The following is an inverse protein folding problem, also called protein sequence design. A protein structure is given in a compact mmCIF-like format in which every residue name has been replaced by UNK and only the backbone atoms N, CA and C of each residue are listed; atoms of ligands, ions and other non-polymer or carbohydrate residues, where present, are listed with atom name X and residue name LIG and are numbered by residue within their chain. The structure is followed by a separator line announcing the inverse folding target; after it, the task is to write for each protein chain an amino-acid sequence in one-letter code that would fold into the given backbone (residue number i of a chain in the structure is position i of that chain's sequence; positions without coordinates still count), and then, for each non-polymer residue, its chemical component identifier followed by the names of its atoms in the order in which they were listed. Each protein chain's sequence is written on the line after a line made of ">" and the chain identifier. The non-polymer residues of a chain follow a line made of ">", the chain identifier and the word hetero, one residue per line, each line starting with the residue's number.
data_IF_611128442659
#
_entry.id   IF_611128442659
#
_cell.length_a   1.000
_cell.length_b   1.000
_cell.length_c   1.000
_cell.angle_alpha   90.00
_cell.angle_beta   90.00
_cell.angle_gamma   90.00
#
_symmetry.space_group_name_H-M   'P 1'
#
loop_
_entity.id
_entity.type
_entity.pdbx_description
1 polymer ?
#
# COMPACT_ATOMS: atom_id res chain seq x y z
N UNK A 1 -3.20 12.70 -26.13
CA UNK A 1 -3.37 11.53 -24.76
C UNK A 1 -3.12 11.26 -23.64
N UNK A 2 -4.51 11.06 -22.94
CA UNK A 2 -4.33 11.41 -21.59
C UNK A 2 -3.40 10.24 -20.75
N UNK A 3 -3.07 11.11 -20.07
CA UNK A 3 -1.92 10.28 -19.23
C UNK A 3 -2.54 9.17 -18.61
N UNK A 4 -2.40 8.16 -17.76
CA UNK A 4 -3.22 7.58 -16.63
C UNK A 4 -3.08 8.49 -15.13
N UNK A 5 -3.52 8.63 -14.15
CA UNK A 5 -3.71 9.53 -13.15
C UNK A 5 -3.82 8.41 -12.05
N UNK A 6 -2.83 7.86 -11.55
CA UNK A 6 -3.58 6.96 -10.36
C UNK A 6 -4.19 7.09 -9.46
N UNK A 7 -4.45 8.63 -9.19
CA UNK A 7 -4.64 9.12 -7.51
C UNK A 7 -6.47 9.77 -8.16
N UNK A 8 -6.27 9.89 -9.87
CA UNK A 8 -7.65 10.54 -10.60
C UNK A 8 -8.30 8.92 -10.65
N UNK A 9 -8.26 8.20 -10.88
CA UNK A 9 -8.39 6.89 -12.16
C UNK A 9 -8.88 5.41 -10.81
N UNK A 10 -8.16 5.28 -10.10
CA UNK A 10 -7.82 4.74 -9.01
C UNK A 10 -8.20 4.71 -8.02
N UNK A 11 -7.69 5.61 -7.17
CA UNK A 11 -8.04 5.99 -5.26
C UNK A 11 -8.71 6.41 -5.26
N UNK A 12 -9.34 7.93 -6.35
CA UNK A 12 -10.53 8.38 -6.29
C UNK A 12 -11.69 7.87 -7.15
N UNK A 13 -11.19 7.05 -8.18
CA UNK A 13 -12.38 6.40 -9.08
C UNK A 13 -12.72 4.87 -9.04
N UNK A 14 -11.96 4.22 -9.01
CA UNK A 14 -12.36 3.02 -9.05
C UNK A 14 -12.57 2.31 -7.30
N UNK A 15 -11.20 2.55 -6.41
CA UNK A 15 -11.12 2.13 -4.84
C UNK A 15 -12.58 2.70 -4.75
N UNK A 16 -12.88 4.04 -4.11
CA UNK A 16 -13.82 4.72 -4.21
C UNK A 16 -14.99 4.26 -4.05
N UNK A 17 -15.29 3.94 -5.44
CA UNK A 17 -16.60 3.38 -6.10
C UNK A 17 -16.51 2.00 -5.14
N UNK A 18 -15.82 1.20 -5.55
CA UNK A 18 -15.63 -0.41 -4.91
C UNK A 18 -15.94 -0.16 -2.99
N UNK A 19 -15.21 0.88 -2.32
CA UNK A 19 -14.83 0.97 -1.19
C UNK A 19 -16.73 1.30 -0.74
N UNK A 20 -17.67 2.23 -1.26
CA UNK A 20 -19.02 2.67 -1.38
C UNK A 20 -19.59 1.33 -0.88
N UNK A 21 -19.38 0.31 -2.39
CA UNK A 21 -19.53 -0.38 -2.55
C UNK A 21 -20.16 -1.63 -1.36
N UNK A 22 -18.95 -1.73 -1.00
CA UNK A 22 -18.74 -2.56 0.65
C UNK A 22 -19.20 -1.66 1.48
N UNK A 23 -19.24 -0.55 1.64
CA UNK A 23 -20.65 -0.12 2.37
C UNK A 23 -21.76 -0.99 2.90
N UNK A 24 -22.26 -0.55 1.20
CA UNK A 24 -23.81 -0.72 1.04
C UNK A 24 -23.86 -2.41 1.39
N UNK A 25 -22.77 -3.18 0.90
CA UNK A 25 -23.06 -4.66 1.30
C UNK A 25 -23.05 -4.81 2.88
N UNK A 26 -22.18 -4.37 3.88
CA UNK A 26 -22.13 -4.99 4.91
C UNK A 26 -23.74 -3.90 5.53
N UNK A 27 -24.19 -2.99 5.29
CA UNK A 27 -25.59 -2.16 5.70
C UNK A 27 -26.45 -3.69 5.29
N UNK A 28 -26.08 -3.73 4.05
CA UNK A 28 -27.22 -4.67 3.56
C UNK A 28 -27.29 -6.40 4.57
N UNK A 29 -26.34 -6.68 4.85
CA UNK A 29 -25.86 -8.10 5.40
C UNK A 29 -26.45 -8.13 6.82
N UNK A 30 -25.98 -6.75 7.83
CA UNK A 30 -26.40 -7.31 9.18
C UNK A 30 -26.72 -5.81 9.61
N UNK A 31 -27.39 -5.48 10.99
CA UNK A 31 -27.27 -4.16 11.48
C UNK A 31 -26.08 -4.01 12.27
N UNK A 32 -25.20 -3.32 12.64
CA UNK A 32 -23.99 -3.42 12.99
C UNK A 32 -22.38 -2.87 12.43
N UNK A 33 -22.08 -3.70 11.72
CA UNK A 33 -21.23 -3.95 10.57
C UNK A 33 -20.42 -2.87 10.12
N UNK A 34 -21.21 -2.06 9.98
CA UNK A 34 -20.55 -0.82 9.65
C UNK A 34 -19.80 -0.11 11.12
N UNK A 35 -20.30 -0.18 11.43
CA UNK A 35 -19.71 0.22 13.00
C UNK A 35 -18.61 -0.69 13.60
N UNK A 36 -18.33 -2.02 13.60
CA UNK A 36 -17.25 -3.22 13.70
C UNK A 36 -16.33 -2.60 12.74
N UNK A 37 -16.78 -2.21 11.43
CA UNK A 37 -15.77 -1.99 10.02
C UNK A 37 -14.84 -0.58 10.62
N UNK A 38 -15.82 0.45 11.43
CA UNK A 38 -15.28 1.80 11.75
C UNK A 38 -14.09 1.46 13.22
N UNK A 39 -14.58 0.49 13.78
CA UNK A 39 -13.95 -0.11 14.90
C UNK A 39 -12.10 -0.24 15.02
N UNK A 40 -12.13 -1.27 13.29
CA UNK A 40 -11.50 -1.97 12.94
C UNK A 40 -10.41 -0.43 12.83
N UNK A 41 -10.79 0.05 11.75
CA UNK A 41 -9.83 1.41 11.58
C UNK A 41 -9.53 2.70 12.25
N UNK A 42 -10.19 2.62 13.36
CA UNK A 42 -9.80 2.92 14.50
C UNK A 42 -8.58 2.61 15.43
N UNK A 43 -8.48 0.97 15.07
CA UNK A 43 -7.57 0.14 15.96
C UNK A 43 -5.84 -0.15 14.66
N UNK A 44 -6.34 0.34 13.65
CA UNK A 44 -5.37 0.24 12.55
C UNK A 44 -4.36 1.11 13.31
N UNK A 45 -2.84 0.98 13.66
CA UNK A 45 -1.85 1.52 14.78
C UNK A 45 -1.35 2.74 13.74
N UNK A 46 -0.65 3.21 13.78
CA UNK A 46 -0.11 4.84 12.97
C UNK A 46 1.27 3.79 12.47
N UNK A 47 1.48 3.70 11.05
CA UNK A 47 2.75 3.28 10.23
C UNK A 47 3.40 4.01 9.45
N UNK A 48 4.53 4.32 10.58
CA UNK A 48 5.82 4.82 9.76
C UNK A 48 4.86 7.25 10.13
N UNK A 49 6.39 7.65 10.84
CA UNK A 49 5.78 9.06 11.19
C UNK A 49 4.72 10.00 10.58
N UNK A 50 4.45 9.36 9.24
CA UNK A 50 3.75 10.38 8.15
C UNK A 50 3.43 9.54 7.16
N UNK A 51 3.18 7.85 7.24
CA UNK A 51 2.35 7.38 6.07
C UNK A 51 1.00 6.85 6.69
N UNK A 52 0.79 6.27 7.22
CA UNK A 52 -0.94 6.00 7.71
C UNK A 52 -0.85 6.53 8.83
N UNK A 53 -1.85 7.44 8.89
CA UNK A 53 -2.82 8.07 9.67
C UNK A 53 -3.54 7.40 10.39
N UNK A 54 -3.95 7.61 12.11
CA UNK A 54 -4.53 7.43 12.96
C UNK A 54 -6.25 7.43 12.29
N UNK A 55 -6.84 6.64 11.62
CA UNK A 55 -8.48 6.89 11.41
C UNK A 55 -9.27 7.30 12.55
N UNK A 56 -8.97 8.70 13.27
CA UNK A 56 -9.81 9.29 14.09
C UNK A 56 -11.13 9.29 13.83
N UNK A 57 -11.68 9.43 12.96
CA UNK A 57 -13.22 9.53 12.34
C UNK A 57 -13.79 8.33 11.60
N UNK A 58 -15.39 7.57 12.03
CA UNK A 58 -15.42 7.23 11.25
C UNK A 58 -15.18 6.65 9.33
N UNK A 59 -14.61 5.93 9.27
CA UNK A 59 -14.29 6.18 8.06
C UNK A 59 -15.18 5.60 7.06
N UNK A 60 -16.14 5.13 7.44
CA UNK A 60 -17.68 4.93 6.92
C UNK A 60 -17.98 6.28 6.19
N UNK A 61 -18.17 7.07 6.70
CA UNK A 61 -18.82 8.37 7.33
C UNK A 61 -18.36 9.15 5.48
N UNK A 62 -17.04 8.66 5.37
CA UNK A 62 -16.04 9.45 4.17
C UNK A 62 -16.75 10.94 4.05
N UNK A 63 -16.13 11.85 4.76
CA UNK A 63 -16.66 12.95 5.26
C UNK A 63 -15.16 13.74 4.97
N UNK A 64 -14.93 14.77 4.31
CA UNK A 64 -13.80 15.70 4.11
C UNK A 64 -12.62 14.45 3.59
N UNK A 65 -12.50 13.43 3.07
CA UNK A 65 -11.79 12.96 2.63
C UNK A 65 -10.34 13.03 1.41
N UNK A 66 -9.60 13.23 1.57
CA UNK A 66 -8.46 13.70 0.57
C UNK A 66 -8.14 12.40 -0.34
N UNK A 67 -7.43 12.48 -1.65
CA UNK A 67 -7.11 10.90 -2.30
C UNK A 67 -6.49 10.09 -1.31
N UNK A 68 -5.24 10.84 -0.67
CA UNK A 68 -4.42 10.20 0.19
C UNK A 68 -4.94 9.15 1.16
N UNK A 69 -6.33 9.55 1.98
CA UNK A 69 -7.26 8.76 3.00
C UNK A 69 -7.58 7.83 2.27
N UNK A 70 -7.91 7.93 1.00
CA UNK A 70 -8.26 6.52 0.07
C UNK A 70 -7.27 4.91 -0.02
N UNK A 71 -6.21 5.82 -0.45
CA UNK A 71 -5.10 5.10 -0.21
C UNK A 71 -4.99 4.44 0.90
N UNK A 72 -4.78 5.15 1.66
CA UNK A 72 -4.54 4.57 3.05
C UNK A 72 -5.67 3.59 3.70
N UNK A 73 -6.98 3.64 3.35
CA UNK A 73 -8.20 2.88 3.72
C UNK A 73 -7.97 1.59 2.90
N UNK A 74 -7.55 1.36 1.33
CA UNK A 74 -6.90 0.27 0.75
C UNK A 74 -5.71 -0.26 1.28
N UNK A 75 -5.00 -0.13 1.72
CA UNK A 75 -4.02 -0.86 2.22
C UNK A 75 -3.91 -1.04 3.51
N UNK A 76 -5.05 -0.38 4.43
CA UNK A 76 -5.62 -1.13 5.36
C UNK A 76 -6.73 -1.97 5.59
N UNK A 77 -7.59 -2.17 4.02
CA UNK A 77 -8.66 -3.14 4.14
C UNK A 77 -8.52 -4.58 4.24
N UNK A 78 -7.93 -5.20 3.75
CA UNK A 78 -7.59 -6.47 4.23
C UNK A 78 -8.29 -6.86 5.32
N UNK A 79 -7.24 -6.44 6.76
CA UNK A 79 -7.28 -6.58 7.93
C UNK A 79 -8.84 -6.27 8.96
N UNK A 80 -9.33 -4.75 8.15
CA UNK A 80 -10.00 -4.14 8.52
C UNK A 80 -12.02 -5.10 8.08
N UNK A 81 -11.68 -5.59 6.49
CA UNK A 81 -12.69 -6.41 6.35
C UNK A 81 -12.84 -7.51 6.20
N UNK A 82 -11.83 -8.61 6.94
CA UNK A 82 -11.54 -9.36 7.89
C UNK A 82 -13.19 -10.40 8.87
N UNK A 83 -13.49 -10.98 9.01
CA UNK A 83 -14.86 -11.57 9.45
C UNK A 83 -15.75 -10.83 9.30
N UNK A 84 -16.14 -9.73 8.61
CA UNK A 84 -18.03 -8.94 8.13
C UNK A 84 -18.75 -9.40 7.83
N UNK A 85 -18.35 -10.50 6.87
CA UNK A 85 -19.16 -11.51 6.21
C UNK A 85 -19.07 -12.87 6.28
N UNK A 86 -20.50 -13.33 6.00
CA UNK A 86 -20.77 -14.59 6.51
C UNK A 86 -19.84 -15.52 5.12
N UNK A 87 -19.00 -16.47 4.97
CA UNK A 87 -18.78 -17.13 4.70
C UNK A 87 -19.95 -17.41 3.29
N UNK A 88 -19.81 -17.88 2.33
CA UNK A 88 -18.84 -18.03 1.64
C UNK A 88 -18.36 -16.19 1.27
N UNK A 89 -18.81 -15.50 1.26
CA UNK A 89 -19.10 -14.40 0.79
C UNK A 89 -17.53 -13.22 1.13
N UNK A 90 -17.08 -13.57 2.81
CA UNK A 90 -16.07 -13.15 3.04
C UNK A 90 -15.05 -13.46 2.49
N UNK A 91 -14.78 -14.86 2.02
CA UNK A 91 -13.55 -15.75 1.22
C UNK A 91 -13.60 -14.28 0.07
N UNK A 92 -14.59 -14.02 -0.92
CA UNK A 92 -14.29 -13.56 -2.14
C UNK A 92 -14.43 -11.92 -2.19
N UNK A 93 -14.53 -11.53 -0.81
CA UNK A 93 -14.26 -9.60 -0.67
C UNK A 93 -13.06 -9.75 -0.10
N UNK A 94 -12.47 -10.57 0.31
CA UNK A 94 -10.87 -10.97 0.80
C UNK A 94 -9.92 -11.17 -0.67
N UNK A 95 -10.23 -11.84 -1.10
CA UNK A 95 -9.67 -12.01 -2.24
C UNK A 95 -9.66 -10.82 -3.41
N UNK A 96 -11.13 -10.01 -3.50
CA UNK A 96 -11.17 -8.79 -4.13
C UNK A 96 -10.15 -7.41 -3.27
N UNK A 97 -10.22 -7.53 -2.16
CA UNK A 97 -9.37 -6.22 -1.45
C UNK A 97 -7.68 -6.66 -1.73
N UNK A 98 -7.12 -8.24 -2.05
CA UNK A 98 -5.87 -8.33 -2.12
C UNK A 98 -5.83 -7.64 -3.72
N UNK A 99 -6.84 -8.32 -4.45
CA UNK A 99 -6.36 -8.09 -6.01
C UNK A 99 -5.94 -7.04 -6.16
N UNK A 100 -6.73 -5.90 -5.35
CA UNK A 100 -6.79 -4.43 -5.74
C UNK A 100 -5.74 -3.73 -4.99
N UNK A 101 -5.00 -3.92 -3.96
CA UNK A 101 -3.90 -3.92 -2.97
C UNK A 101 -2.56 -4.24 -4.21
N UNK A 102 -3.22 -5.44 -4.51
CA UNK A 102 -1.81 -6.32 -5.39
C UNK A 102 -1.46 -4.90 -6.53
N UNK A 103 -2.56 -4.95 -7.47
CA UNK A 103 -2.85 -4.19 -8.57
C UNK A 103 -2.39 -2.65 -8.26
N UNK A 104 -2.63 -2.49 -7.02
CA UNK A 104 -1.89 -0.40 -6.30
C UNK A 104 -0.69 -0.88 -6.66
N UNK A 105 0.13 -1.61 -5.75
CA UNK A 105 1.43 -2.04 -5.45
C UNK A 105 2.15 -2.27 -6.84
N UNK A 106 1.96 -2.94 -7.64
CA UNK A 106 2.53 -2.85 -9.28
C UNK A 106 2.57 -1.68 -9.80
N UNK A 107 1.19 -0.77 -9.89
CA UNK A 107 0.99 0.40 -10.19
C UNK A 107 1.88 1.42 -9.77
N UNK A 108 1.96 1.63 -8.42
CA UNK A 108 2.95 2.40 -7.82
C UNK A 108 4.42 2.35 -8.35
N UNK A 109 4.93 1.57 -8.54
CA UNK A 109 6.50 0.75 -8.92
C UNK A 109 7.04 1.97 -9.02
N UNK A 110 8.13 2.19 -9.14
CA UNK A 110 9.44 3.46 -9.39
C UNK A 110 10.23 2.99 -10.63
N UNK A 111 10.00 1.67 -10.29
CA UNK A 111 10.52 0.78 -11.85
C UNK A 111 10.26 -0.04 -11.89
N UNK A 112 9.96 -0.70 -13.41
CA UNK A 112 9.27 -1.90 -13.91
C UNK A 112 10.73 -2.69 -14.65
N UNK A 113 10.19 -4.01 -14.27
CA UNK A 113 10.97 -4.83 -15.53
C UNK A 113 9.92 -5.19 -16.27
N UNK A 114 10.49 -6.63 -17.07
CA UNK A 114 9.12 -6.95 -18.49
C UNK A 114 8.06 -8.26 -17.18
N UNK A 115 9.04 -8.51 -16.10
CA UNK A 115 8.18 -9.83 -15.33
C UNK A 115 6.72 -8.54 -15.14
N UNK A 116 7.67 -7.57 -14.33
CA UNK A 116 6.50 -7.39 -13.48
C UNK A 116 5.14 -6.33 -13.93
N UNK A 117 5.38 -6.39 -15.41
CA UNK A 117 4.51 -5.77 -16.62
C UNK A 117 3.68 -6.87 -16.51
N UNK A 118 4.12 -8.14 -17.24
CA UNK A 118 3.36 -9.39 -17.24
C UNK A 118 2.62 -9.66 -16.10
N UNK A 119 3.35 -9.34 -14.92
CA UNK A 119 2.55 -9.65 -13.65
C UNK A 119 1.03 -8.72 -13.81
N UNK A 120 1.61 -7.65 -13.94
CA UNK A 120 0.75 -6.38 -13.84
C UNK A 120 -0.73 -6.76 -15.00
N UNK A 121 -0.38 -7.25 -16.44
CA UNK A 121 -1.14 -7.37 -16.91
C UNK A 121 -2.17 -8.62 -15.84
N UNK A 122 -1.61 -9.60 -16.01
CA UNK A 122 -2.33 -11.09 -15.06
C UNK A 122 -2.65 -10.57 -14.07
N UNK A 123 -2.86 -9.48 -13.25
CA UNK A 123 -3.14 -9.00 -11.97
C UNK A 123 -4.79 -8.39 -12.53
N UNK A 124 -4.49 -7.59 -13.59
CA UNK A 124 -6.03 -7.20 -14.28
C UNK A 124 -6.84 -7.83 -14.54
N UNK A 125 -6.45 -9.02 -14.98
CA UNK A 125 -7.40 -9.58 -16.08
C UNK A 125 -7.85 -10.42 -14.48
N UNK A 126 -7.32 -10.79 -13.75
CA UNK A 126 -7.56 -11.86 -12.36
C UNK A 126 -8.61 -10.98 -11.59
N UNK A 127 -8.24 -9.35 -11.46
CA UNK A 127 -9.07 -8.54 -10.83
C UNK A 127 -10.58 -8.12 -11.68
N UNK A 128 -10.48 -8.11 -12.95
CA UNK A 128 -11.51 -7.64 -13.78
C UNK A 128 -12.31 -9.08 -14.04
N UNK A 129 -11.62 -10.19 -13.97
CA UNK A 129 -12.88 -11.54 -13.58
C UNK A 129 -13.75 -11.45 -12.67
N UNK A 130 -12.28 -11.45 -11.22
CA UNK A 130 -12.91 -11.27 -10.04
C UNK A 130 -14.43 -10.52 -9.41
N UNK A 131 -14.05 -9.13 -10.05
CA UNK A 131 -15.15 -8.57 -10.10
C UNK A 131 -16.75 -8.95 -10.87
N UNK A 132 -16.68 -9.63 -11.80
CA UNK A 132 -17.79 -9.77 -12.02
C UNK A 132 -18.40 -11.12 -11.67
N UNK A 133 -17.05 -11.93 -10.80
CA UNK A 133 -17.89 -12.86 -10.49
C UNK A 133 -18.18 -12.48 -8.84
N UNK A 134 -18.03 -11.39 -8.23
CA UNK A 134 -18.37 -11.11 -7.35
C UNK A 134 -19.33 -10.27 -7.07
N UNK A 135 -19.90 -9.47 -8.26
CA UNK A 135 -20.74 -8.54 -8.81
C UNK A 135 -21.92 -10.11 -9.17
N UNK A 136 -21.57 -10.88 -9.57
CA UNK A 136 -22.83 -11.82 -9.67
C UNK A 136 -22.92 -12.78 -8.53
N UNK A 137 -22.42 -13.00 -8.14
CA UNK A 137 -22.24 -14.02 -6.77
C UNK A 137 -23.16 -13.61 -5.62
N UNK A 138 -21.71 -12.53 -4.69
CA UNK A 138 -22.06 -11.46 -3.47
C UNK A 138 -23.31 -10.59 -3.69
N UNK A 139 -23.05 -9.62 -4.78
CA UNK A 139 -23.68 -8.85 -5.54
C UNK A 139 -25.59 -9.53 -5.58
N UNK A 140 -25.17 -10.88 -5.84
CA UNK A 140 -27.10 -11.11 -6.17
C UNK A 140 -27.91 -11.67 -4.82
N UNK A 141 -26.81 -11.85 -3.95
CA UNK A 141 -27.07 -12.28 -2.35
C UNK A 141 -27.81 -11.20 -1.26
N UNK A 142 -27.05 -10.29 -1.80
CA UNK A 142 -27.40 -9.22 -0.68
C UNK A 142 -27.91 -7.85 -1.41
N UNK A 143 -29.02 -7.25 -1.29
CA UNK A 143 -30.13 -6.40 -1.64
C UNK A 143 -29.49 -4.77 -1.26
N UNK A 144 -28.08 -4.83 -1.65
CA UNK A 144 -27.27 -3.30 -1.38
C UNK A 144 -28.66 -2.26 -2.09
N UNK A 145 -28.82 -1.42 -1.11
CA UNK A 145 -29.36 -0.02 -1.66
C UNK A 145 -28.18 1.04 -1.16
N UNK A 146 -28.76 2.59 -1.55
CA UNK A 146 -27.60 3.48 -1.30
C UNK A 146 -27.93 3.88 0.20
N UNK A 147 -26.46 4.23 0.48
CA UNK A 147 -26.33 4.35 2.10
C UNK A 147 -27.05 5.53 2.33
N UNK A 148 -27.58 5.61 3.26
CA UNK A 148 -28.33 6.76 4.21
C UNK A 148 -28.14 8.76 3.55
N UNK A 149 -26.88 8.53 3.71
CA UNK A 149 -26.08 9.72 3.52
C UNK A 149 -26.56 10.06 1.29
N UNK A 150 -26.35 9.05 0.85
CA UNK A 150 -26.22 9.02 -0.83
C UNK A 150 -27.83 9.56 -0.93
N UNK A 151 -28.84 8.84 -0.26
CA UNK A 151 -29.88 9.56 -0.02
C UNK A 151 -30.32 10.36 -0.02
N UNK A 152 -30.14 11.17 1.35
CA UNK A 152 -30.26 12.60 1.33
C UNK A 152 -29.67 13.24 0.71
N UNK A 153 -28.45 13.28 -0.03
CA UNK A 153 -27.37 13.82 -1.22
C UNK A 153 -28.78 14.12 -2.11
N UNK A 154 -29.43 12.48 -2.57
CA UNK A 154 -29.76 12.88 -4.10
C UNK A 154 -31.41 13.65 -3.42
N UNK A 155 -32.24 13.61 -2.00
CA UNK A 155 -33.38 14.32 -1.91
C UNK A 155 -32.60 15.58 -2.05
N UNK A 156 -31.62 16.18 -1.90
CA UNK A 156 -30.75 17.60 -1.74
C UNK A 156 -31.18 17.96 -3.00
N UNK A 157 -30.85 17.67 -3.82
CA UNK A 157 -30.18 17.46 -5.60
C UNK A 157 -31.68 17.76 -5.84
N UNK A 158 -32.57 16.80 -5.70
CA UNK A 158 -34.18 16.43 -6.45
C UNK A 158 -34.39 17.83 -5.97
N UNK A 159 -34.43 18.30 -4.20
CA UNK A 159 -35.31 19.29 -4.06
C UNK A 159 -34.82 20.40 -4.74
N UNK A 160 -33.05 20.93 -5.03
CA UNK A 160 -32.54 22.44 -5.61
C UNK A 160 -33.05 22.08 -7.19
N UNK A 161 -33.12 21.23 -7.55
CA UNK A 161 -33.19 21.17 -9.42
C UNK A 161 -35.11 21.26 -9.76
N UNK A 162 -36.07 21.01 -8.50
CA UNK A 162 -37.46 21.29 -8.55
C UNK A 162 -37.60 23.01 -8.24
N UNK A 163 -36.82 23.35 -7.37
CA UNK A 163 -36.59 24.66 -6.86
C UNK A 163 -36.18 25.41 -8.38
N UNK A 164 -35.38 25.46 -8.84
CA UNK A 164 -34.58 25.83 -10.17
C UNK A 164 -35.74 25.38 -11.58
N UNK A 165 -36.73 24.65 -11.61
CA UNK A 165 -37.18 24.52 -12.66
C UNK A 165 -38.53 25.09 -12.18
N UNK A 166 -38.77 25.14 -11.23
CA UNK A 166 -40.53 25.43 -10.97
C UNK A 166 -40.37 27.20 -10.86
N UNK A 167 -39.17 27.95 -10.61
CA UNK A 167 -39.01 29.59 -10.38
C UNK A 167 -39.73 30.29 -9.80
N UNK A 168 -40.62 29.60 -8.49
CA UNK A 168 -41.35 29.93 -7.61
C UNK A 168 -41.24 29.68 -6.37
N UNK A 169 -40.90 30.44 -5.35
CA UNK A 169 -40.76 30.47 -3.59
C UNK A 169 -41.93 29.88 -3.14
N UNK A 170 -42.51 28.47 -3.41
CA UNK A 170 -43.45 27.67 -2.82
C UNK A 170 -43.19 27.27 -1.52
N UNK A 171 -43.34 28.52 -0.27
CA UNK A 171 -43.60 27.60 0.97
C UNK A 171 -43.99 26.47 1.44
N UNK A 172 -44.01 25.18 1.60
CA UNK A 172 -44.32 24.01 1.95
C UNK A 172 -44.19 22.87 0.96
N UNK A 173 -43.72 21.82 0.99
CA UNK A 173 -44.18 20.34 0.67
C UNK A 173 -44.67 19.96 2.34
N UNK A 174 -45.96 19.83 2.30
CA UNK A 174 -46.86 18.66 2.83
C UNK A 174 -46.63 17.56 1.57
N UNK A 175 -45.90 16.54 1.64
CA UNK A 175 -45.83 15.41 1.91
C UNK A 175 -44.77 14.83 2.99
N UNK A 176 -45.34 13.85 3.30
CA UNK A 176 -44.49 12.39 3.94
C UNK A 176 -43.84 11.77 2.99
N UNK A 177 -42.64 12.42 2.64
CA UNK A 177 -41.55 11.25 1.70
C UNK A 177 -41.23 10.66 3.00
N UNK A 178 -41.82 9.14 2.96
CA UNK A 178 -40.94 8.23 3.41
C UNK A 178 -39.87 8.10 1.92
N UNK A 179 -38.53 8.82 2.63
CA UNK A 179 -37.52 8.48 1.77
C UNK A 179 -36.90 7.52 1.67
N UNK A 180 -37.84 6.36 0.67
CA UNK A 180 -37.39 4.90 0.65
C UNK A 180 -35.75 4.57 -0.16
N UNK A 181 -34.86 4.21 0.95
CA UNK A 181 -33.34 4.52 0.49
C UNK A 181 -33.64 3.44 -1.46
N UNK A 182 -33.48 4.11 -2.47
CA UNK A 182 -32.98 3.37 -3.76
C UNK A 182 -31.84 2.20 -3.46
N UNK A 183 -32.58 1.11 -4.69
CA UNK A 183 -31.10 -0.27 -5.25
C UNK A 183 -30.22 0.38 -5.44
N UNK A 184 -28.93 0.24 -5.72
CA UNK A 184 -27.85 0.34 -5.93
C UNK A 184 -26.78 -0.57 -6.67
N UNK A 185 -26.69 -1.11 -7.53
CA UNK A 185 -25.80 -2.29 -7.51
C UNK A 185 -24.27 -1.44 -8.17
N UNK A 186 -23.40 -2.73 -8.42
CA UNK A 186 -22.06 -2.14 -8.87
C UNK A 186 -22.12 -1.74 -9.81
N UNK A 187 -21.42 -0.53 -10.67
CA UNK A 187 -21.55 -0.81 -12.11
C UNK A 187 -19.80 -0.58 -12.52
N UNK A 188 -19.85 -1.99 -13.63
CA UNK A 188 -18.51 -2.41 -13.95
C UNK A 188 -18.32 -1.61 -15.37
N UNK A 189 -19.07 -1.14 -16.03
CA UNK A 189 -19.31 -0.26 -16.85
C UNK A 189 -18.83 1.22 -17.36
N UNK A 190 -17.37 1.04 -16.27
CA UNK A 190 -17.20 2.23 -15.90
C UNK A 190 -15.63 2.81 -17.15
N UNK A 191 -15.26 4.17 -17.86
CA UNK A 191 -14.43 4.07 -18.29
C UNK A 191 -13.00 4.27 -17.39
N UNK A 192 -13.32 4.44 -15.91
CA UNK A 192 -11.91 4.09 -14.77
C UNK A 192 -11.46 2.93 -14.93
N UNK A 193 -12.16 1.92 -15.14
CA UNK A 193 -12.25 0.28 -14.38
C UNK A 193 -11.61 0.13 -15.61
N UNK A 194 -11.81 0.30 -16.95
CA UNK A 194 -11.19 -0.08 -18.07
C UNK A 194 -9.82 0.52 -18.45
N UNK A 195 -9.93 1.67 -18.11
CA UNK A 195 -8.38 2.36 -18.05
C UNK A 195 -7.65 1.78 -17.67
N UNK A 196 -7.48 0.55 -16.39
CA UNK A 196 -6.89 0.10 -15.20
C UNK A 196 -5.94 -0.92 -16.17
N UNK A 197 -6.09 -1.49 -17.74
CA UNK A 197 -6.12 -2.43 -18.60
C UNK A 197 -4.71 -1.38 -19.42
N UNK A 198 -4.79 -0.08 -19.37
CA UNK A 198 -4.27 0.53 -20.17
C UNK A 198 -2.82 1.32 -19.73
N UNK A 199 -2.57 0.89 -18.10
CA UNK A 199 -1.52 1.21 -17.03
C UNK A 199 -0.33 0.87 -17.84
N UNK A 200 -0.03 -0.82 -18.54
CA UNK A 200 0.74 -1.44 -18.77
C UNK A 200 1.77 -1.10 -19.73
N UNK A 201 0.73 -0.54 -21.26
CA UNK A 201 1.21 0.06 -22.17
C UNK A 201 1.37 1.24 -22.23
N UNK A 202 0.78 2.10 -21.35
CA UNK A 202 1.40 3.77 -20.28
C UNK A 202 2.72 3.90 -20.16
N UNK A 203 2.81 3.11 -18.82
CA UNK A 203 4.44 2.62 -18.44
C UNK A 203 5.19 2.81 -19.02
N UNK A 204 5.13 1.46 -20.02
CA UNK A 204 6.10 1.14 -21.45
C UNK A 204 6.29 2.50 -22.14
N UNK A 205 5.40 3.32 -22.61
CA UNK A 205 5.43 4.53 -23.31
C UNK A 205 5.94 6.22 -22.75
N UNK A 206 5.25 6.13 -21.73
CA UNK A 206 6.03 7.27 -20.87
C UNK A 206 6.66 6.93 -19.63
N UNK A 207 6.78 6.12 -19.42
CA UNK A 207 7.51 5.65 -17.66
C UNK A 207 6.49 5.64 -16.74
N UNK A 208 7.13 5.17 -15.67
CA UNK A 208 6.73 4.83 -14.42
C UNK A 208 5.89 6.28 -13.99
N UNK A 209 4.44 5.76 -13.18
CA UNK A 209 3.58 6.77 -12.63
C UNK A 209 3.93 7.71 -11.72
N UNK A 210 5.32 7.25 -11.05
CA UNK A 210 6.34 8.79 -10.43
C UNK A 210 6.62 9.77 -11.01
N UNK A 211 6.90 9.14 -12.24
CA UNK A 211 7.41 10.43 -12.96
C UNK A 211 6.67 11.93 -13.36
N UNK A 212 5.75 11.51 -13.18
CA UNK A 212 3.97 12.78 -13.62
C UNK A 212 3.20 13.08 -12.73
N UNK A 213 3.28 11.97 -11.70
CA UNK A 213 2.60 11.77 -10.50
C UNK A 213 3.04 13.34 -9.26
N UNK A 214 2.08 13.98 -8.40
CA UNK A 214 2.32 14.17 -7.50
C UNK A 214 2.52 13.77 -6.26
N UNK A 215 2.52 12.14 -6.19
CA UNK A 215 2.01 11.86 -4.86
C UNK A 215 4.15 11.19 -4.85
N UNK A 216 4.41 11.21 -3.76
CA UNK A 216 5.85 10.85 -3.31
C UNK A 216 5.80 9.49 -3.46
N UNK A 217 7.04 8.41 -3.59
CA UNK A 217 7.44 7.10 -3.82
C UNK A 217 7.11 6.38 -3.16
N UNK A 218 7.27 4.69 -3.61
CA UNK A 218 7.14 3.31 -3.01
C UNK A 218 7.40 2.48 -1.84
N UNK A 219 8.60 3.62 -1.62
CA UNK A 219 9.31 2.37 -0.77
C UNK A 219 8.79 1.80 1.06
N UNK A 220 7.12 2.54 0.85
CA UNK A 220 6.25 2.22 2.23
C UNK A 220 5.03 0.99 1.81
N UNK A 221 5.29 0.62 0.56
CA UNK A 221 4.05 -0.10 0.04
C UNK A 221 4.38 -2.00 0.48
N UNK A 222 5.42 -2.26 0.25
CA UNK A 222 5.73 -3.76 0.19
C UNK A 222 5.71 -4.42 2.06
N UNK A 223 6.41 -3.29 2.86
CA UNK A 223 7.17 -2.58 4.32
C UNK A 223 5.75 -2.97 4.76
N UNK A 224 4.95 -2.36 4.21
CA UNK A 224 3.69 -1.74 4.88
C UNK A 224 2.64 -3.02 5.12
N UNK A 225 2.54 -4.14 4.33
CA UNK A 225 1.68 -5.05 3.78
C UNK A 225 2.57 -6.36 4.49
N UNK A 226 3.68 -6.49 4.44
CA UNK A 226 4.61 -7.68 5.19
C UNK A 226 4.47 -7.54 6.98
N UNK A 227 4.77 -6.14 7.44
CA UNK A 227 4.61 -5.96 8.55
C UNK A 227 3.08 -6.47 9.34
N UNK A 228 2.21 -5.85 8.88
CA UNK A 228 0.99 -5.84 8.89
C UNK A 228 0.17 -7.42 9.10
N UNK A 229 1.10 -8.63 8.27
CA UNK A 229 0.85 -9.83 7.68
C UNK A 229 1.48 -10.44 8.97
N UNK A 230 3.08 -9.74 9.29
CA UNK A 230 3.44 -10.32 10.76
C UNK A 230 2.91 -9.76 11.91
N UNK A 231 2.00 -8.94 12.13
CA UNK A 231 1.43 -8.52 13.06
C UNK A 231 0.25 -9.53 13.56
N UNK A 232 -0.42 -10.03 12.22
CA UNK A 232 -1.38 -10.96 12.41
C UNK A 232 -1.39 -12.75 12.37
N UNK A 233 -0.18 -12.97 12.42
CA UNK A 233 0.65 -13.88 12.34
C UNK A 233 -0.25 -15.61 11.97
N UNK A 234 -1.51 -15.89 12.17
CA UNK A 234 -2.44 -16.73 12.39
C UNK A 234 -3.29 -17.01 11.55
N UNK A 235 -3.96 -16.37 11.03
CA UNK A 235 -5.00 -16.14 10.22
C UNK A 235 -4.58 -16.13 8.34
N UNK A 236 -3.75 -15.82 7.89
CA UNK A 236 -3.55 -15.06 6.07
C UNK A 236 -2.40 -16.04 5.65
N UNK A 237 -1.76 -17.26 6.24
CA UNK A 237 -0.36 -18.15 5.75
C UNK A 237 -0.89 -18.92 4.24
N UNK A 238 -1.99 -19.31 4.88
CA UNK A 238 -2.67 -19.93 3.30
C UNK A 238 -3.18 -19.12 2.19
N UNK A 239 -3.20 -17.72 2.24
CA UNK A 239 -3.47 -17.13 0.70
C UNK A 239 -2.24 -16.84 0.27
N UNK A 240 -0.94 -16.50 0.91
CA UNK A 240 0.22 -15.97 0.27
C UNK A 240 1.37 -17.26 0.32
N UNK A 241 0.79 -18.44 -0.54
CA UNK A 241 1.39 -19.15 -1.22
C UNK A 241 2.10 -18.35 -2.72
N UNK A 242 2.76 -17.57 -2.34
CA UNK A 242 4.27 -16.85 -3.22
C UNK A 242 5.30 -17.46 -2.60
N UNK A 243 5.91 -18.35 -3.03
CA UNK A 243 7.13 -18.74 -3.08
C UNK A 243 7.80 -18.75 -1.57
N UNK A 244 7.74 -20.03 -1.04
CA UNK A 244 8.99 -20.25 0.08
C UNK A 244 10.15 -20.03 -0.15
N UNK A 245 10.97 -19.04 0.36
CA UNK A 245 12.44 -18.58 0.81
C UNK A 245 12.56 -19.50 1.09
N UNK A 246 12.75 -20.92 0.09
CA UNK A 246 14.18 -21.68 -0.23
C UNK A 246 15.37 -21.10 -0.38
N UNK A 247 16.86 -21.01 0.70
CA UNK A 247 17.65 -20.17 0.15
C UNK A 247 18.14 -20.17 -1.02
N UNK A 248 18.19 -19.64 -2.19
CA UNK A 248 18.66 -19.74 -3.43
C UNK A 248 20.01 -20.65 -3.22
N UNK A 249 20.21 -21.72 -2.97
CA UNK A 249 22.02 -22.55 -3.23
C UNK A 249 22.17 -22.66 -4.29
N UNK A 250 22.73 -21.20 -5.05
CA UNK A 250 23.33 -21.39 -6.38
C UNK A 250 24.99 -20.34 -5.97
N UNK A 251 25.78 -21.59 -6.06
CA UNK A 251 27.30 -21.44 -6.13
C UNK A 251 28.11 -20.01 -6.89
N UNK A 252 27.15 -19.33 -7.69
CA UNK A 252 27.37 -18.53 -8.84
C UNK A 252 27.67 -16.99 -8.46
N UNK A 253 26.25 -16.88 -7.07
CA UNK A 253 26.31 -15.49 -6.49
C UNK A 253 28.01 -15.34 -5.70
N UNK A 254 28.98 -15.36 -5.72
CA UNK A 254 30.13 -14.70 -4.81
C UNK A 254 30.02 -13.95 -3.49
N UNK A 255 28.65 -13.10 -3.67
CA UNK A 255 28.16 -12.16 -2.16
C UNK A 255 27.03 -12.13 -2.41
N UNK A 256 26.19 -12.43 -0.94
CA UNK A 256 24.69 -12.15 -0.98
C UNK A 256 24.87 -10.80 0.08
N UNK A 257 24.07 -10.01 -0.73
CA UNK A 257 23.67 -8.96 0.08
C UNK A 257 22.13 -9.01 0.57
N UNK A 258 21.99 -8.90 1.75
CA UNK A 258 20.56 -9.35 2.55
C UNK A 258 19.58 -7.97 1.85
N UNK A 259 18.75 -8.04 1.27
CA UNK A 259 17.84 -7.14 0.31
C UNK A 259 17.20 -6.64 1.95
N UNK A 260 17.05 -6.65 3.06
CA UNK A 260 16.18 -6.09 4.20
C UNK A 260 17.66 -6.32 5.73
N UNK A 261 17.36 -5.22 6.27
CA UNK A 261 17.67 -4.86 7.46
C UNK A 261 17.09 -5.25 8.63
N UNK A 262 16.38 -6.66 8.01
CA UNK A 262 15.21 -6.94 9.77
C UNK A 262 16.01 -7.58 10.31
N UNK A 263 16.87 -8.70 10.30
CA UNK A 263 17.78 -9.62 10.60
C UNK A 263 19.41 -9.31 11.25
N UNK A 264 19.61 -8.22 11.94
CA UNK A 264 20.56 -7.83 11.90
C UNK A 264 21.52 -8.65 12.97
N UNK A 265 22.79 -9.30 12.42
CA UNK A 265 23.39 -9.99 12.77
C UNK A 265 24.57 -9.65 13.28
N UNK A 266 24.86 -9.96 14.46
CA UNK A 266 25.78 -9.05 15.56
C UNK A 266 27.15 -9.60 14.97
N UNK A 267 28.51 -8.67 14.92
CA UNK A 267 29.50 -9.43 14.07
C UNK A 267 30.20 -9.77 15.20
N UNK A 268 30.09 -9.72 16.57
CA UNK A 268 31.17 -10.46 17.52
C UNK A 268 30.84 -11.68 17.68
N UNK A 269 29.58 -12.12 17.63
CA UNK A 269 28.88 -13.74 17.83
C UNK A 269 29.23 -14.37 16.23
N UNK A 270 29.01 -13.45 15.58
CA UNK A 270 29.16 -13.91 13.82
C UNK A 270 31.15 -14.64 13.77
N UNK A 271 31.71 -13.96 14.38
CA UNK A 271 33.46 -13.71 14.08
C UNK A 271 33.78 -15.01 15.13
N UNK A 272 33.06 -15.35 15.82
CA UNK A 272 33.27 -16.61 16.97
C UNK A 272 32.45 -17.43 16.41
N UNK A 273 31.02 -17.81 16.43
CA UNK A 273 30.52 -18.71 15.46
C UNK A 273 31.68 -19.44 14.11
N UNK A 274 32.02 -18.77 13.44
CA UNK A 274 32.78 -18.91 12.05
C UNK A 274 34.48 -18.81 12.29
N UNK A 275 34.73 -19.16 13.29
CA UNK A 275 36.38 -19.12 13.82
C UNK A 275 37.03 -20.02 13.43
N UNK A 276 36.63 -20.76 12.34
CA UNK A 276 37.04 -21.98 11.96
C UNK A 276 37.48 -21.58 10.06
N UNK A 277 36.78 -20.35 9.76
CA UNK A 277 37.06 -20.26 8.43
C UNK A 277 38.06 -19.20 8.30
N UNK A 278 39.18 -19.75 7.89
CA UNK A 278 40.41 -18.42 7.51
C UNK A 278 39.98 -17.08 6.93
N UNK A 279 39.26 -17.03 6.54
CA UNK A 279 38.74 -15.08 6.29
C UNK A 279 38.29 -14.49 7.49
N UNK A 280 37.58 -15.57 8.59
CA UNK A 280 37.56 -14.61 9.57
C UNK A 280 38.26 -13.95 10.39
N UNK A 281 39.57 -14.81 10.46
CA UNK A 281 40.98 -14.36 11.05
C UNK A 281 40.82 -12.75 10.60
N UNK A 282 41.18 -12.07 11.92
CA UNK A 282 40.99 -10.36 11.93
C UNK A 282 40.25 -9.64 10.74
N UNK A 283 39.09 -9.99 10.90
CA UNK A 283 37.93 -9.91 10.41
C UNK A 283 36.90 -8.29 10.69
N UNK A 284 37.30 -8.07 11.65
CA UNK A 284 36.48 -6.94 12.67
C UNK A 284 37.48 -5.75 12.29
N UNK A 285 39.02 -6.16 12.23
CA UNK A 285 39.99 -5.14 12.37
C UNK A 285 40.40 -4.33 10.91
N UNK A 286 40.30 -5.30 9.92
CA UNK A 286 40.31 -5.25 8.33
C UNK A 286 39.00 -4.60 8.09
N UNK A 287 38.01 -5.20 8.45
CA UNK A 287 36.03 -4.13 7.94
C UNK A 287 36.72 -2.80 8.86
N UNK A 288 37.15 -2.20 9.85
CA UNK A 288 37.48 -1.17 10.71
C UNK A 288 38.25 -0.15 9.72
N UNK A 289 39.83 -1.34 9.05
CA UNK A 289 40.57 -0.18 8.56
C UNK A 289 39.56 -0.08 6.95
N UNK A 290 39.32 -0.85 6.32
CA UNK A 290 38.55 -0.63 5.53
C UNK A 290 37.34 1.01 5.29
N UNK A 291 36.34 0.69 6.04
CA UNK A 291 35.47 1.30 6.22
C UNK A 291 35.98 3.01 6.97
N UNK A 292 36.90 3.26 7.63
CA UNK A 292 37.30 4.40 8.59
C UNK A 292 37.74 5.02 7.53
N UNK A 293 38.50 5.12 6.22
CA UNK A 293 38.46 6.14 5.39
C UNK A 293 37.87 6.54 4.76
N UNK A 294 36.65 5.53 4.10
CA UNK A 294 35.70 6.16 3.97
C UNK A 294 34.38 6.98 4.66
N UNK A 295 34.22 6.77 6.12
CA UNK A 295 33.91 7.27 7.35
C UNK A 295 34.22 8.54 7.13
N UNK A 296 36.17 9.04 7.11
CA UNK A 296 36.65 9.96 6.95
C UNK A 296 36.23 10.98 6.10
N UNK A 297 36.06 10.35 4.73
CA UNK A 297 35.78 11.23 3.15
C UNK A 297 34.31 11.58 3.33
N UNK A 298 33.44 10.85 3.89
CA UNK A 298 31.94 11.36 4.21
C UNK A 298 31.74 12.28 5.30
N UNK A 299 32.84 12.47 6.13
CA UNK A 299 32.81 13.87 6.80
C UNK A 299 33.30 14.88 6.19
N UNK A 300 34.23 14.78 5.40
CA UNK A 300 35.19 15.43 4.38
C UNK A 300 34.55 15.93 3.28
N UNK A 301 33.69 15.38 2.77
CA UNK A 301 33.14 16.00 1.67
C UNK A 301 31.53 16.44 2.16
N UNK A 302 31.28 16.80 3.24
CA UNK A 302 29.87 17.70 3.73
C UNK A 302 31.23 18.95 4.03
N UNK A 303 32.33 19.20 3.37
CA UNK A 303 32.96 20.94 3.40
C UNK A 303 33.61 20.93 2.46
N UNK A 304 33.79 20.10 1.25
CA UNK A 304 34.38 20.65 -0.18
C UNK A 304 33.63 19.66 -1.29
N UNK A 305 33.19 20.27 -1.92
CA UNK A 305 32.57 19.57 -3.60
C UNK A 305 34.03 19.14 -4.32
N UNK A 306 33.98 18.34 -5.17
CA UNK A 306 34.83 17.62 -6.54
C UNK A 306 36.39 17.40 -5.71
N UNK A 307 36.75 15.92 -5.67
CA UNK A 307 37.48 15.27 -6.69
C UNK A 307 37.55 13.89 -6.50
N UNK A 308 38.18 13.28 -7.82
CA UNK A 308 38.34 11.91 -8.10
C UNK A 308 38.48 10.77 -6.82
N UNK A 309 38.27 10.04 -7.16
CA UNK A 309 38.70 8.39 -5.37
C UNK A 309 39.95 8.11 -5.53
N UNK A 310 40.64 8.07 -4.25
CA UNK A 310 41.59 7.70 -4.02
C UNK A 310 42.27 5.67 -4.25
N UNK A 311 42.90 5.59 -5.13
CA UNK A 311 43.75 4.42 -5.11
C UNK A 311 44.10 3.93 -3.73
N UNK A 312 43.78 2.95 -3.91
CA UNK A 312 44.03 2.08 -1.94
C UNK A 312 45.69 1.46 -2.14
N UNK A 313 46.63 1.80 -1.45
CA UNK A 313 47.64 0.52 -1.04
C UNK A 313 47.92 1.07 0.49
N UNK A 314 47.17 -0.23 0.73
CA UNK A 314 48.02 0.30 1.98
C UNK A 314 49.45 0.08 3.03
N UNK A 315 49.57 0.79 3.50
CA UNK A 315 50.85 0.35 4.57
C UNK A 315 50.52 0.80 5.62
N UNK A 316 51.35 0.64 7.17
CA UNK A 316 50.72 -0.14 8.10
C UNK A 316 51.31 1.54 8.91
N UNK A 317 50.23 0.99 9.94
CA UNK A 317 50.42 1.89 11.40
C UNK A 317 49.35 2.89 11.67
N UNK A 318 48.52 2.80 12.27
CA UNK A 318 48.37 3.53 13.03
C UNK A 318 47.03 2.99 14.17
N UNK A 319 47.56 1.87 15.08
CA UNK A 319 46.71 1.27 16.35
C UNK A 319 45.77 2.43 17.12
N UNK A 320 46.34 3.57 16.71
CA UNK A 320 45.95 4.83 17.51
C UNK A 320 44.17 5.48 16.58
N UNK A 321 44.19 5.32 15.32
CA UNK A 321 42.74 5.81 15.12
C UNK A 321 42.03 4.62 14.36
N UNK A 322 42.44 3.25 15.15
CA UNK A 322 41.46 2.34 14.83
C UNK A 322 40.55 2.42 16.25
N UNK A 323 41.48 3.11 17.39
CA UNK A 323 40.60 3.00 18.59
C UNK A 323 39.53 4.80 18.61
N UNK A 324 39.93 5.01 17.48
CA UNK A 324 38.63 6.28 17.78
C UNK A 324 37.26 6.16 17.44
N UNK A 325 37.19 4.85 16.31
CA UNK A 325 35.91 4.20 15.89
C UNK A 325 35.22 3.79 17.25
N UNK A 326 35.87 3.14 18.07
CA UNK A 326 35.20 3.29 19.49
C UNK A 326 34.18 4.06 19.80
N UNK A 327 34.85 5.34 20.24
CA UNK A 327 34.23 6.62 20.75
C UNK A 327 33.30 7.50 19.98
N UNK A 328 33.25 7.04 18.23
CA UNK A 328 32.00 7.85 17.59
C UNK A 328 30.44 7.73 18.17
N UNK A 329 30.31 8.36 19.06
CA UNK A 329 29.19 8.70 19.43
C UNK A 329 28.41 9.27 18.96
N UNK A 330 27.38 8.95 18.00
CA UNK A 330 26.48 9.35 17.25
C UNK A 330 25.44 10.45 17.47
N UNK A 331 25.79 11.66 17.89
CA UNK A 331 25.05 12.85 18.60
C UNK A 331 23.30 12.82 17.98
N UNK A 332 22.53 11.99 18.50
CA UNK A 332 21.41 12.56 18.21
C UNK A 332 19.77 13.76 18.31
N UNK A 333 20.63 14.21 17.14
CA UNK A 333 19.63 15.79 17.29
C UNK A 333 18.16 15.18 16.73
#
# INVERSE_FOLDING_TARGET
>A
MLVVDLLHEFELGVWKVIFTHLLRLLDAAKQGRVHELNRHYCQVPTFSWDTIQCFRSNSSKMKKMAARDFKDLLLCSIPVFEDLLPEPHNDFMMKLLFLLCHWHGLAKLCMHTEDTLRLMESVTVMLGNHLRTFTNETCATFSTKELHREAEAQTRRQARETLLKQGVFSRQPNNTYTSTRKAKTLNLQTYKLHALGDYVEQIQTYGTTDSYSTQGSLSTMLKKIDLFIQAKKSSFHNLLQLNDESLPDKPEDCYHIGQTQNFPEDLIPFVRKNSADPLMKNFILQLKAHLLPRVQALHEANVFMDLPEPSVTADATDIEALSMLNQVVFQRD
#
